data_IF_605062977467
#
_entry.id   IF_605062977467
#
_cell.length_a   1.000
_cell.length_b   1.000
_cell.length_c   1.000
_cell.angle_alpha   90.00
_cell.angle_beta   90.00
_cell.angle_gamma   90.00
#
_symmetry.space_group_name_H-M   'P 1'
#
loop_
_entity.id
_entity.type
_entity.pdbx_description
1 polymer ?
#
# COMPACT_ATOMS: atom_id res chain seq x y z
N UNK A 1 16.63 4.83 -72.80
CA UNK A 1 17.57 4.07 -71.68
C UNK A 1 18.76 4.83 -71.65
N UNK A 2 19.35 4.89 -70.36
CA UNK A 2 18.55 5.50 -69.06
C UNK A 2 19.20 7.01 -68.20
N UNK A 3 18.29 7.17 -67.13
CA UNK A 3 18.92 7.67 -65.90
C UNK A 3 19.80 8.84 -65.76
N UNK A 4 18.79 9.63 -64.93
CA UNK A 4 19.82 10.52 -63.78
C UNK A 4 19.12 10.16 -62.39
N UNK A 5 19.88 10.23 -61.78
CA UNK A 5 19.22 9.54 -59.96
C UNK A 5 18.70 10.73 -59.38
N UNK A 6 18.01 9.97 -58.26
CA UNK A 6 17.78 10.32 -57.03
C UNK A 6 18.66 11.66 -56.73
N UNK A 7 18.01 12.69 -56.21
CA UNK A 7 18.32 14.04 -55.21
C UNK A 7 17.53 13.80 -54.33
N UNK A 8 18.41 12.87 -53.26
CA UNK A 8 17.63 12.52 -52.02
C UNK A 8 17.57 14.28 -51.17
N UNK A 9 16.09 14.68 -50.81
CA UNK A 9 16.34 15.49 -49.66
C UNK A 9 16.51 15.70 -48.30
N UNK A 10 17.53 16.04 -48.23
CA UNK A 10 18.42 15.57 -46.68
C UNK A 10 17.43 16.79 -45.85
N UNK A 11 16.25 16.04 -45.34
CA UNK A 11 15.88 17.20 -44.05
C UNK A 11 16.76 17.05 -42.97
N UNK A 12 16.98 18.65 -42.96
CA UNK A 12 17.89 19.71 -41.68
C UNK A 12 17.19 19.30 -40.60
N UNK A 13 17.84 18.28 -40.13
CA UNK A 13 17.68 18.02 -38.72
C UNK A 13 18.20 19.01 -38.07
N UNK A 14 17.35 19.57 -37.12
CA UNK A 14 17.82 20.82 -36.00
C UNK A 14 18.16 19.98 -34.69
N UNK A 15 19.32 20.63 -34.55
CA UNK A 15 20.11 20.41 -33.23
C UNK A 15 19.47 19.58 -32.13
N UNK A 16 19.71 18.38 -31.72
CA UNK A 16 19.28 17.74 -30.72
C UNK A 16 19.28 19.00 -28.87
N UNK A 17 18.07 19.25 -28.80
CA UNK A 17 17.83 19.93 -27.54
C UNK A 17 18.56 19.00 -25.89
N UNK A 18 19.33 20.23 -25.40
CA UNK A 18 20.08 19.02 -24.89
C UNK A 18 19.36 19.96 -23.49
N UNK A 19 19.06 19.16 -22.40
CA UNK A 19 18.12 20.09 -21.07
C UNK A 19 19.08 19.34 -20.18
N UNK A 20 19.21 20.08 -19.00
CA UNK A 20 19.98 20.06 -17.69
C UNK A 20 18.94 18.75 -16.98
N UNK A 21 19.74 18.20 -16.59
CA UNK A 21 19.40 16.81 -15.10
C UNK A 21 18.70 17.57 -14.29
N UNK A 22 18.72 18.92 -13.54
CA UNK A 22 18.02 19.41 -12.59
C UNK A 22 16.38 20.21 -13.11
N UNK A 23 16.87 20.36 -14.93
CA UNK A 23 15.26 20.78 -15.68
C UNK A 23 14.48 19.24 -16.12
N UNK A 24 15.40 18.35 -16.13
CA UNK A 24 14.46 17.29 -16.14
C UNK A 24 13.63 17.12 -15.23
N UNK A 25 14.30 16.81 -13.84
CA UNK A 25 13.28 16.51 -12.63
C UNK A 25 12.57 17.62 -12.51
N UNK A 26 12.63 18.84 -12.89
CA UNK A 26 11.35 19.60 -12.45
C UNK A 26 10.44 19.68 -13.05
N UNK A 27 11.10 19.21 -14.27
CA UNK A 27 9.61 18.95 -15.52
C UNK A 27 8.74 17.83 -15.20
N UNK A 28 9.51 16.37 -14.69
CA UNK A 28 9.15 15.28 -14.38
C UNK A 28 8.33 15.83 -12.93
N UNK A 29 8.44 16.25 -11.86
CA UNK A 29 7.97 16.52 -10.81
C UNK A 29 6.84 17.32 -11.12
N UNK A 30 6.75 18.29 -12.26
CA UNK A 30 5.44 19.20 -12.45
C UNK A 30 4.40 18.01 -13.03
N UNK A 31 4.74 17.57 -14.45
CA UNK A 31 3.72 16.27 -14.59
C UNK A 31 3.53 15.46 -13.28
N UNK A 32 4.09 14.73 -12.75
CA UNK A 32 3.92 13.98 -11.66
C UNK A 32 2.89 14.89 -11.07
N UNK A 33 2.63 16.09 -10.84
CA UNK A 33 1.89 16.81 -9.71
C UNK A 33 0.83 17.14 -10.63
N UNK A 34 1.02 17.61 -12.07
CA UNK A 34 -0.34 18.12 -13.24
C UNK A 34 -1.32 16.74 -13.18
N UNK A 35 -0.75 15.88 -13.59
CA UNK A 35 -1.14 14.34 -14.34
C UNK A 35 -1.73 13.15 -13.48
N UNK A 36 -0.73 12.84 -12.19
CA UNK A 36 -1.27 12.37 -11.22
C UNK A 36 -1.82 12.92 -9.99
N UNK A 37 -1.13 13.90 -9.74
CA UNK A 37 -1.45 14.72 -8.00
C UNK A 37 -1.51 13.51 -6.92
N UNK A 38 -2.53 13.64 -6.17
CA UNK A 38 -2.41 12.64 -4.96
C UNK A 38 -3.35 11.60 -5.32
N UNK A 39 -2.93 10.08 -4.77
CA UNK A 39 -3.52 8.99 -5.02
C UNK A 39 -3.57 8.24 -3.63
N UNK A 40 -3.40 6.58 -3.38
CA UNK A 40 -3.70 5.62 -2.52
C UNK A 40 -2.96 4.67 -3.40
N UNK A 41 -2.02 4.38 -2.36
CA UNK A 41 -1.23 2.78 -2.71
C UNK A 41 -1.33 2.41 -1.78
N UNK A 42 -1.26 1.00 -2.11
CA UNK A 42 -1.15 -0.25 -0.87
C UNK A 42 0.31 -0.92 -0.81
N UNK A 43 0.21 -1.23 0.00
CA UNK A 43 1.70 -2.43 -0.13
C UNK A 43 1.90 -2.50 1.59
N UNK A 44 2.94 -3.75 1.66
CA UNK A 44 3.93 -3.88 2.99
C UNK A 44 4.71 -2.63 3.17
N UNK A 45 4.85 -2.15 4.06
CA UNK A 45 5.53 -1.71 5.10
C UNK A 45 7.21 -2.56 5.08
N UNK A 46 8.28 -1.98 4.69
CA UNK A 46 9.64 -2.68 5.02
C UNK A 46 10.56 -1.68 5.20
N UNK A 47 11.77 -1.62 5.70
CA UNK A 47 12.52 -1.11 5.38
C UNK A 47 12.61 0.50 6.79
N UNK A 48 11.75 0.61 7.27
CA UNK A 48 11.72 1.40 8.32
C UNK A 48 12.29 2.03 9.23
N UNK A 49 12.39 3.70 8.89
CA UNK A 49 13.76 4.30 9.31
C UNK A 49 12.81 5.17 10.13
N UNK A 50 12.93 5.66 11.55
CA UNK A 50 12.68 7.04 12.37
C UNK A 50 13.75 7.77 12.71
N UNK A 51 14.28 8.04 12.26
CA UNK A 51 15.60 9.58 12.76
C UNK A 51 14.80 10.20 14.21
N UNK A 52 15.67 10.80 14.92
CA UNK A 52 15.42 11.88 15.55
C UNK A 52 14.91 13.23 15.23
N UNK A 53 14.27 13.77 13.64
CA UNK A 53 13.80 14.60 13.59
C UNK A 53 12.27 14.29 13.79
N UNK A 54 11.77 12.91 14.11
CA UNK A 54 10.63 12.63 13.72
C UNK A 54 9.62 12.37 12.85
N UNK A 55 10.72 12.34 11.02
CA UNK A 55 10.25 11.97 9.79
C UNK A 55 10.17 10.07 10.03
N UNK A 56 9.18 10.07 9.35
CA UNK A 56 9.55 8.24 9.01
C UNK A 56 9.68 8.01 7.34
N UNK A 57 10.34 7.21 7.27
CA UNK A 57 11.02 6.93 5.94
C UNK A 57 10.89 5.11 5.70
N UNK A 58 10.26 4.62 4.99
CA UNK A 58 9.78 3.43 4.77
C UNK A 58 9.48 3.02 3.16
N UNK A 59 9.95 1.77 2.73
CA UNK A 59 9.71 1.45 1.51
C UNK A 59 8.20 0.44 1.55
N UNK A 60 7.44 0.84 0.27
CA UNK A 60 6.16 0.02 0.02
C UNK A 60 6.64 -1.01 -0.47
N UNK A 61 6.07 -2.09 -0.55
CA UNK A 61 6.38 -3.22 -1.34
C UNK A 61 5.16 -4.32 -2.17
N UNK A 62 5.22 -4.87 -3.22
CA UNK A 62 3.84 -5.21 -3.39
C UNK A 62 4.00 -6.74 -4.42
N UNK A 63 3.99 -7.30 -4.53
CA UNK A 63 4.46 -8.63 -6.10
C UNK A 63 4.90 -7.98 -6.74
N UNK A 64 4.99 -6.44 -7.44
CA UNK A 64 5.03 -6.46 -8.56
C UNK A 64 6.61 -5.47 -8.90
N UNK A 65 6.43 -4.80 -7.13
CA UNK A 65 7.86 -3.94 -6.65
C UNK A 65 7.71 -2.90 -5.47
N UNK A 66 8.62 -2.06 -5.51
CA UNK A 66 8.90 -1.33 -4.30
C UNK A 66 9.04 0.29 -4.59
N UNK A 67 8.58 1.07 -3.83
CA UNK A 67 8.43 2.21 -3.50
C UNK A 67 8.80 2.95 -2.20
N UNK A 68 9.74 4.07 -2.38
CA UNK A 68 10.05 4.63 -1.29
C UNK A 68 8.85 5.55 -0.71
N UNK A 69 8.63 5.41 0.40
CA UNK A 69 7.52 6.64 0.95
C UNK A 69 8.38 7.65 2.00
N UNK A 70 8.27 8.45 2.11
CA UNK A 70 8.72 9.70 3.22
C UNK A 70 7.39 10.27 3.96
N UNK A 71 6.94 9.89 5.20
CA UNK A 71 6.07 10.59 6.00
C UNK A 71 6.62 11.19 7.10
N UNK A 72 5.76 12.70 7.06
CA UNK A 72 6.77 13.76 7.55
C UNK A 72 6.18 13.86 9.39
N UNK A 73 7.02 13.77 10.29
CA UNK A 73 7.02 14.24 11.49
C UNK A 73 5.34 14.99 11.73
N UNK A 74 4.80 16.31 11.66
CA UNK A 74 3.69 16.48 11.62
C UNK A 74 2.80 15.31 11.01
N UNK A 75 2.75 14.36 10.09
CA UNK A 75 1.93 13.63 9.79
C UNK A 75 1.78 12.44 10.60
N UNK A 76 3.01 11.65 10.93
CA UNK A 76 3.44 10.78 11.77
C UNK A 76 2.98 10.69 12.91
N UNK A 77 2.61 12.38 13.65
CA UNK A 77 2.19 12.34 14.49
C UNK A 77 0.94 12.15 14.88
N UNK A 78 0.08 12.19 13.65
CA UNK A 78 -1.40 12.11 13.38
C UNK A 78 -1.77 10.62 13.52
N UNK A 79 -0.68 9.94 13.30
CA UNK A 79 -1.59 8.24 12.90
C UNK A 79 -1.74 7.65 14.42
N UNK A 80 -3.00 7.13 14.13
CA UNK A 80 -3.51 6.36 15.29
C UNK A 80 -3.20 5.10 16.15
N UNK A 81 -1.90 5.00 15.40
CA UNK A 81 -1.61 3.40 15.30
C UNK A 81 0.19 3.95 15.03
N UNK A 82 1.07 2.45 15.54
CA UNK A 82 2.49 2.67 15.16
C UNK A 82 2.59 1.95 13.98
N UNK A 83 3.37 2.89 13.02
CA UNK A 83 3.72 2.25 11.76
C UNK A 83 4.89 1.04 12.12
N UNK A 84 4.75 -0.25 11.65
CA UNK A 84 5.50 -1.46 11.71
C UNK A 84 5.69 -1.76 10.45
N UNK A 85 7.46 -2.78 10.04
CA UNK A 85 7.78 -3.30 9.15
C UNK A 85 6.89 -4.70 8.79
N UNK A 86 6.42 -4.84 7.98
CA UNK A 86 5.50 -5.94 8.16
C UNK A 86 3.83 -5.45 7.84
N UNK A 87 3.98 -4.29 7.90
CA UNK A 87 2.54 -4.38 7.75
C UNK A 87 1.60 -3.84 6.63
N UNK A 88 0.97 -4.68 6.06
CA UNK A 88 0.30 -4.03 4.95
C UNK A 88 -0.56 -2.67 5.28
N UNK A 89 -0.36 -1.96 4.93
CA UNK A 89 -1.29 0.13 4.59
C UNK A 89 -1.95 0.10 3.34
N UNK A 90 -2.49 1.00 3.75
CA UNK A 90 -2.82 1.91 2.34
C UNK A 90 -2.24 3.13 2.43
N UNK A 91 -1.52 4.03 1.73
CA UNK A 91 -1.14 5.25 2.29
C UNK A 91 -1.35 6.04 1.20
N UNK A 92 -1.75 7.56 1.94
CA UNK A 92 -1.95 8.56 0.22
C UNK A 92 -0.99 9.35 0.77
N UNK A 93 -0.97 10.29 -0.58
CA UNK A 93 0.15 11.31 -0.95
C UNK A 93 0.16 11.65 -2.10
N UNK A 94 1.60 12.49 -2.45
CA UNK A 94 1.92 12.82 -3.93
C UNK A 94 3.30 11.69 -4.14
N UNK A 95 3.13 11.42 -5.08
CA UNK A 95 4.80 11.51 -6.62
C UNK A 95 5.40 12.43 -6.44
N UNK A 96 6.59 12.57 -6.03
CA UNK A 96 7.49 13.28 -6.04
C UNK A 96 9.26 12.91 -6.72
N UNK A 97 9.67 13.56 -7.50
CA UNK A 97 11.21 12.93 -7.53
C UNK A 97 12.43 13.42 -6.55
N UNK A 98 13.09 13.29 -6.00
CA UNK A 98 13.49 13.30 -5.23
C UNK A 98 15.36 13.67 -6.19
N UNK A 99 15.16 15.05 -6.25
CA UNK A 99 16.09 16.06 -7.27
C UNK A 99 17.57 15.44 -6.73
N UNK A 100 18.15 15.38 -5.54
CA UNK A 100 19.52 15.12 -5.32
C UNK A 100 19.70 13.43 -5.46
N UNK A 101 18.81 12.82 -5.66
CA UNK A 101 18.80 11.48 -6.42
C UNK A 101 18.47 10.85 -7.56
N UNK A 102 17.56 11.66 -7.87
CA UNK A 102 16.62 11.54 -8.78
C UNK A 102 15.82 10.42 -8.81
N UNK A 103 15.57 9.36 -7.59
CA UNK A 103 14.45 8.75 -7.18
C UNK A 103 13.15 9.09 -6.87
N UNK A 104 12.48 8.08 -7.12
CA UNK A 104 11.07 8.10 -7.63
C UNK A 104 10.14 7.84 -5.92
N UNK A 105 9.64 8.71 -5.11
CA UNK A 105 9.32 8.58 -3.69
C UNK A 105 8.07 9.25 -3.33
N UNK A 106 6.94 8.65 -2.49
CA UNK A 106 5.50 8.62 -1.98
C UNK A 106 6.16 9.69 -0.97
N UNK A 107 5.37 11.10 -0.79
CA UNK A 107 5.58 11.63 0.06
C UNK A 107 3.82 11.57 0.70
N UNK A 108 4.31 10.74 2.13
CA UNK A 108 2.63 10.13 2.44
C UNK A 108 2.05 11.15 3.89
N UNK A 109 0.80 11.47 3.36
CA UNK A 109 0.09 12.39 4.12
C UNK A 109 -0.70 11.64 5.17
N UNK A 110 -1.10 10.38 4.90
CA UNK A 110 -1.64 9.72 5.39
C UNK A 110 -1.39 8.00 5.01
N UNK A 111 -1.90 7.31 6.77
CA UNK A 111 -1.58 6.26 6.30
C UNK A 111 -2.69 4.68 6.81
N UNK A 112 -3.13 4.08 6.86
CA UNK A 112 -4.05 3.31 7.78
C UNK A 112 -3.63 1.60 7.28
N UNK A 113 -3.79 0.66 8.45
CA UNK A 113 -3.89 -0.22 8.32
C UNK A 113 -4.83 -0.85 7.03
N UNK A 114 -4.04 -1.62 6.06
CA UNK A 114 -5.09 -2.38 4.89
C UNK A 114 -5.64 -3.84 5.75
N UNK A 115 -7.17 -3.43 6.11
CA UNK A 115 -7.55 -4.84 6.85
C UNK A 115 -8.34 -4.16 7.82
N UNK A 116 -8.14 -3.24 8.57
CA UNK A 116 -9.12 -2.89 9.57
C UNK A 116 -10.53 -2.19 9.36
N UNK A 117 -10.78 -1.86 8.66
CA UNK A 117 -12.08 -1.38 8.15
C UNK A 117 -13.06 -2.16 7.26
N UNK A 118 -12.83 -2.93 6.74
CA UNK A 118 -13.50 -4.06 5.56
C UNK A 118 -13.91 -5.29 6.49
N UNK A 119 -12.73 -6.10 7.39
CA UNK A 119 -12.76 -6.96 8.06
C UNK A 119 -13.70 -6.69 9.46
N UNK A 120 -13.86 -5.55 9.88
CA UNK A 120 -14.79 -4.68 11.04
C UNK A 120 -16.39 -4.88 10.62
N UNK A 121 -16.49 -4.12 9.18
CA UNK A 121 -17.44 -4.18 8.74
C UNK A 121 -18.09 -5.74 8.51
N UNK A 122 -17.58 -6.50 8.20
CA UNK A 122 -17.75 -7.91 7.42
C UNK A 122 -18.14 -8.95 9.00
N UNK A 123 -17.36 -8.11 10.01
CA UNK A 123 -17.25 -8.72 11.53
C UNK A 123 -19.06 -8.83 12.11
N UNK A 124 -18.94 -6.97 11.93
CA UNK A 124 -20.22 -6.40 12.26
C UNK A 124 -21.76 -6.99 11.57
N UNK A 125 -21.59 -6.52 10.60
CA UNK A 125 -22.75 -7.12 9.58
C UNK A 125 -23.15 -8.57 9.83
N UNK A 126 -22.24 -9.82 10.01
CA UNK A 126 -22.07 -10.87 10.30
C UNK A 126 -22.49 -11.25 12.10
N UNK A 127 -22.48 -10.71 12.62
CA UNK A 127 -22.56 -10.94 14.23
C UNK A 127 -24.16 -10.03 14.33
N UNK A 128 -24.48 -8.96 13.79
CA UNK A 128 -25.93 -8.47 13.94
C UNK A 128 -27.06 -9.79 13.47
N UNK A 129 -26.33 -10.35 11.99
CA UNK A 129 -27.36 -11.38 11.78
C UNK A 129 -27.40 -12.90 12.58
N UNK A 130 -26.23 -12.76 12.97
CA UNK A 130 -26.21 -14.57 13.86
C UNK A 130 -26.74 -13.82 15.38
N UNK A 131 -27.16 -12.52 15.81
CA UNK A 131 -27.61 -11.97 16.73
C UNK A 131 -29.45 -12.66 16.67
N UNK A 132 -29.57 -11.65 15.41
CA UNK A 132 -30.98 -11.70 14.44
C UNK A 132 -31.63 -13.44 14.50
N UNK A 133 -30.45 -14.11 14.35
CA UNK A 133 -31.10 -15.45 14.20
C UNK A 133 -31.30 -16.11 15.36
N UNK A 134 -31.32 -15.55 16.46
CA UNK A 134 -31.39 -15.85 18.31
C UNK A 134 -30.06 -16.85 18.15
N UNK A 135 -28.64 -16.72 17.92
CA UNK A 135 -28.00 -17.92 17.86
C UNK A 135 -26.77 -17.98 19.62
N UNK A 136 -27.00 -16.37 19.80
CA UNK A 136 -26.64 -16.18 21.23
C UNK A 136 -27.41 -15.89 21.64
N UNK A 137 -28.46 -16.81 22.04
CA UNK A 137 -29.77 -16.16 22.82
C UNK A 137 -29.33 -17.31 24.07
N UNK A 138 -29.05 -16.54 25.21
CA UNK A 138 -28.94 -16.76 26.55
C UNK A 138 -29.89 -18.39 26.96
N UNK A 139 -30.87 -18.58 26.60
CA UNK A 139 -32.32 -19.53 26.82
C UNK A 139 -31.49 -20.60 26.03
N UNK A 140 -30.78 -20.69 24.73
CA UNK A 140 -29.97 -21.73 23.53
C UNK A 140 -29.28 -22.45 24.68
N UNK A 141 -28.25 -21.79 25.08
CA UNK A 141 -27.22 -22.09 25.70
C UNK A 141 -27.10 -23.61 27.06
N UNK A 142 -26.59 -24.50 25.93
CA UNK A 142 -26.70 -25.73 27.15
C UNK A 142 -25.62 -25.74 27.92
N UNK A 143 -25.82 -26.15 28.87
CA UNK A 143 -24.37 -26.34 30.26
C UNK A 143 -23.64 -27.55 29.83
N UNK A 144 -22.45 -27.46 29.36
CA UNK A 144 -21.60 -28.29 29.02
C UNK A 144 -21.75 -29.54 30.02
N UNK A 145 -21.80 -30.76 29.72
CA UNK A 145 -21.47 -32.21 30.69
C UNK A 145 -20.16 -31.94 31.58
N UNK A 146 -19.99 -32.55 32.84
CA UNK A 146 -19.08 -32.72 33.83
C UNK A 146 -18.12 -33.57 33.16
N UNK A 147 -18.50 -34.25 32.10
CA UNK A 147 -17.19 -35.28 31.88
C UNK A 147 -17.74 -35.65 30.13
N UNK A 148 -17.21 -34.91 29.35
CA UNK A 148 -17.45 -35.00 27.98
C UNK A 148 -17.26 -36.35 27.55
N UNK A 149 -17.68 -37.44 26.68
CA UNK A 149 -18.02 -38.64 25.98
C UNK A 149 -17.43 -38.51 24.63
N UNK A 150 -17.35 -37.43 23.94
CA UNK A 150 -16.98 -37.10 22.98
C UNK A 150 -16.83 -35.87 22.75
N UNK A 151 -15.46 -35.74 21.64
CA UNK A 151 -15.18 -33.89 21.43
C UNK A 151 -15.66 -33.57 20.10
N UNK A 152 -16.47 -32.48 19.45
CA UNK A 152 -16.20 -32.53 18.55
C UNK A 152 -15.67 -30.79 18.02
N UNK A 153 -14.46 -30.96 17.21
CA UNK A 153 -13.71 -30.00 16.61
C UNK A 153 -13.65 -29.65 15.32
N UNK A 154 -13.84 -27.98 15.61
CA UNK A 154 -14.22 -27.53 14.55
C UNK A 154 -12.97 -26.42 13.86
N UNK A 155 -12.48 -26.33 12.91
CA UNK A 155 -11.22 -25.90 12.43
C UNK A 155 -10.70 -25.89 11.15
N UNK A 156 -9.95 -24.91 10.73
CA UNK A 156 -10.15 -24.90 9.53
C UNK A 156 -8.81 -26.35 8.60
N UNK A 157 -8.90 -26.53 7.96
CA UNK A 157 -8.18 -28.10 7.18
C UNK A 157 -6.89 -27.52 7.34
N UNK A 158 -6.51 -26.56 7.49
CA UNK A 158 -5.32 -26.07 7.28
C UNK A 158 -4.26 -25.71 9.07
N UNK A 159 -5.72 -25.91 9.90
CA UNK A 159 -4.87 -24.96 11.26
C UNK A 159 -4.34 -26.02 12.15
N UNK A 160 -3.31 -25.90 13.10
CA UNK A 160 -2.68 -26.89 13.54
C UNK A 160 -3.41 -27.53 14.86
N UNK A 161 -4.47 -26.92 15.29
CA UNK A 161 -5.16 -27.64 16.40
C UNK A 161 -6.10 -29.14 15.79
N UNK A 162 -6.24 -29.29 15.07
CA UNK A 162 -6.50 -30.77 14.65
C UNK A 162 -5.80 -31.81 14.85
N UNK A 163 -4.08 -31.59 15.08
CA UNK A 163 -2.69 -32.25 15.87
C UNK A 163 -2.48 -32.13 17.40
N UNK A 164 -3.25 -31.46 18.27
CA UNK A 164 -3.19 -30.68 19.52
C UNK A 164 -4.31 -31.41 20.33
N UNK A 165 -5.38 -31.97 19.79
CA UNK A 165 -6.73 -32.77 20.50
C UNK A 165 -6.64 -34.65 19.99
#
# INVERSE_FOLDING_TARGET
MPGERLVSEAGTAEPPHVYGVGEVLRGLNALLEERVGRLWISGEVSDLRRPPSGHCYFTLKDAEGTLRAALFRGDARRLPFELEDGLDVLVYGDLSVYAPRGDLQLVARHVEPRGAGALRLAFEQLRRRLEAEGLFAPERKRKPPRVPTCIGVVASLESAALRDV
#
